data_IF_388762957477
#
_entry.id   IF_388762957477
#
_cell.length_a   1.000
_cell.length_b   1.000
_cell.length_c   1.000
_cell.angle_alpha   90.00
_cell.angle_beta   90.00
_cell.angle_gamma   90.00
#
_symmetry.space_group_name_H-M   'P 1'
#
loop_
_entity.id
_entity.type
_entity.pdbx_description
1 polymer ?
#
# COMPACT_ATOMS: atom_id res chain seq x y z
N UNK A 1 66.18 -12.96 14.46
CA UNK A 1 65.59 -12.29 15.18
C UNK A 1 64.69 -11.02 15.11
N UNK A 2 65.24 -10.02 15.22
CA UNK A 2 64.82 -8.53 14.61
C UNK A 2 64.00 -8.89 13.54
N UNK A 3 64.39 -9.41 12.56
CA UNK A 3 63.95 -9.05 10.84
C UNK A 3 62.31 -10.24 10.80
N UNK A 4 62.96 -11.51 11.56
CA UNK A 4 61.74 -12.26 11.55
C UNK A 4 60.76 -11.24 12.08
N UNK A 5 60.87 -11.11 13.61
CA UNK A 5 59.64 -10.27 14.01
C UNK A 5 59.24 -8.79 13.44
N UNK A 6 59.88 -8.39 12.46
CA UNK A 6 59.50 -6.83 11.76
C UNK A 6 58.61 -7.27 10.72
N UNK A 7 58.75 -8.97 10.31
CA UNK A 7 58.28 -9.79 9.15
C UNK A 7 56.67 -9.95 9.98
N UNK A 8 57.18 -10.86 10.67
CA UNK A 8 55.48 -11.51 11.51
C UNK A 8 54.30 -10.46 11.80
N UNK A 9 54.82 -9.27 12.21
CA UNK A 9 54.12 -7.99 12.31
C UNK A 9 53.40 -7.56 10.80
N UNK A 10 54.20 -7.52 9.81
CA UNK A 10 53.98 -7.02 8.48
C UNK A 10 52.19 -8.13 8.06
N UNK A 11 53.03 -9.14 8.51
CA UNK A 11 51.83 -10.44 8.15
C UNK A 11 50.54 -10.42 9.11
N UNK A 12 50.73 -10.20 10.21
CA UNK A 12 49.59 -9.99 10.90
C UNK A 12 48.66 -8.53 10.69
N UNK A 13 49.39 -7.64 10.21
CA UNK A 13 48.41 -6.21 9.70
C UNK A 13 48.07 -6.79 8.40
N UNK A 14 48.62 -6.89 7.38
CA UNK A 14 47.54 -7.69 6.33
C UNK A 14 46.57 -8.35 6.28
N UNK A 15 46.41 -9.87 7.27
CA UNK A 15 45.60 -10.39 7.79
C UNK A 15 44.76 -10.10 8.10
N UNK A 16 44.59 -8.77 9.45
CA UNK A 16 43.97 -7.99 10.22
C UNK A 16 43.07 -6.64 9.08
N UNK A 17 44.34 -6.76 8.01
CA UNK A 17 43.10 -5.33 6.75
C UNK A 17 41.91 -6.79 6.25
N UNK A 18 42.81 -7.75 5.82
CA UNK A 18 41.82 -8.83 5.09
C UNK A 18 40.86 -9.17 5.92
N UNK A 19 40.43 -9.39 7.08
CA UNK A 19 39.30 -9.57 7.46
C UNK A 19 38.56 -8.46 8.11
N UNK A 20 39.34 -7.67 8.13
CA UNK A 20 38.52 -5.91 7.81
C UNK A 20 37.74 -5.75 6.85
N UNK A 21 38.04 -5.93 5.78
CA UNK A 21 37.66 -5.84 4.16
C UNK A 21 36.33 -7.11 4.35
N UNK A 22 36.32 -8.18 4.30
CA UNK A 22 35.72 -9.18 4.23
C UNK A 22 34.60 -9.19 5.15
N UNK A 23 34.86 -8.44 6.73
CA UNK A 23 33.31 -8.32 7.49
C UNK A 23 33.12 -7.30 7.23
N UNK A 24 33.45 -5.98 6.35
CA UNK A 24 32.65 -4.90 5.82
C UNK A 24 32.08 -5.65 4.17
N UNK A 25 32.31 -6.33 3.60
CA UNK A 25 31.65 -7.04 2.93
C UNK A 25 30.13 -7.87 3.51
N UNK A 26 30.05 -8.32 3.91
CA UNK A 26 29.72 -9.64 4.45
C UNK A 26 28.60 -8.68 4.86
N UNK A 27 29.10 -7.60 5.89
CA UNK A 27 27.77 -6.34 6.43
C UNK A 27 27.16 -5.79 5.12
N UNK A 28 27.50 -5.75 4.27
CA UNK A 28 27.14 -4.38 3.02
C UNK A 28 26.17 -6.05 2.13
N UNK A 29 26.74 -7.02 2.21
CA UNK A 29 25.66 -8.27 1.90
C UNK A 29 24.08 -8.63 2.85
N UNK A 30 24.44 -8.70 3.94
CA UNK A 30 23.38 -8.45 4.93
C UNK A 30 22.63 -7.25 4.84
N UNK A 31 22.99 -5.66 5.00
CA UNK A 31 22.20 -4.82 4.55
C UNK A 31 21.14 -4.72 3.50
N UNK A 32 22.02 -5.43 2.03
CA UNK A 32 21.05 -5.56 0.90
C UNK A 32 20.21 -6.47 1.06
N UNK A 33 20.33 -7.74 1.85
CA UNK A 33 19.02 -8.76 2.20
C UNK A 33 18.21 -8.24 2.71
N UNK A 34 18.82 -7.69 4.20
CA UNK A 34 17.63 -7.05 4.64
C UNK A 34 16.62 -6.23 4.05
N UNK A 35 17.08 -4.67 3.29
CA UNK A 35 16.66 -4.10 2.28
C UNK A 35 15.68 -4.83 1.52
N UNK A 36 16.12 -5.87 1.03
CA UNK A 36 15.50 -6.15 -0.25
C UNK A 36 14.06 -7.19 0.50
N UNK A 37 14.50 -8.13 1.39
CA UNK A 37 13.53 -8.55 2.66
C UNK A 37 12.35 -6.94 2.68
N UNK A 38 12.56 -6.13 3.65
CA UNK A 38 11.77 -5.58 3.90
C UNK A 38 11.04 -4.88 2.37
N UNK A 39 11.32 -4.43 1.50
CA UNK A 39 10.52 -4.04 0.16
C UNK A 39 9.79 -5.44 0.13
N UNK A 40 9.67 -6.51 -0.08
CA UNK A 40 9.18 -8.00 -0.65
C UNK A 40 7.97 -7.45 0.61
N UNK A 41 8.00 -7.75 1.98
CA UNK A 41 7.19 -7.58 2.98
C UNK A 41 6.38 -6.66 2.48
N UNK A 42 7.02 -5.15 2.17
CA UNK A 42 6.22 -4.15 2.22
C UNK A 42 4.89 -4.20 0.74
N UNK A 43 5.32 -4.76 -0.15
CA UNK A 43 4.81 -5.30 -1.52
C UNK A 43 3.62 -6.14 -1.62
N UNK A 44 4.24 -7.37 -0.48
CA UNK A 44 3.34 -8.62 -0.12
C UNK A 44 2.04 -7.71 1.11
N UNK A 45 2.26 -6.87 2.13
CA UNK A 45 1.34 -5.81 2.93
C UNK A 45 0.17 -5.36 1.74
N UNK A 46 1.12 -4.70 0.53
CA UNK A 46 0.34 -3.38 -0.08
C UNK A 46 -0.55 -4.57 -0.78
N UNK A 47 -0.63 -5.29 -1.54
CA UNK A 47 -1.05 -6.76 -2.16
C UNK A 47 -2.18 -7.51 -1.25
N UNK A 48 -2.32 -7.40 0.09
CA UNK A 48 -2.82 -8.18 0.99
C UNK A 48 -3.84 -6.93 1.09
N UNK A 49 -3.71 -5.83 1.60
CA UNK A 49 -4.62 -4.60 1.79
C UNK A 49 -5.16 -4.26 0.29
N UNK A 50 -4.98 -4.41 -0.80
CA UNK A 50 -5.89 -4.06 -2.16
C UNK A 50 -6.77 -5.35 -2.65
N UNK A 51 -6.06 -6.73 -1.91
CA UNK A 51 -6.92 -8.00 -1.59
C UNK A 51 -8.39 -7.91 -0.63
N UNK A 52 -7.97 -7.21 0.16
CA UNK A 52 -9.01 -6.94 1.05
C UNK A 52 -9.96 -5.80 0.54
N UNK A 53 -9.68 -4.85 0.01
CA UNK A 53 -10.47 -3.93 -0.53
C UNK A 53 -11.35 -3.90 -1.32
N UNK A 54 -10.71 -5.14 -2.63
CA UNK A 54 -11.11 -5.59 -3.79
C UNK A 54 -12.35 -6.23 -3.02
N UNK A 55 -11.93 -7.25 -2.04
CA UNK A 55 -13.43 -8.21 -1.93
C UNK A 55 -14.66 -7.22 -1.24
N UNK A 56 -14.14 -5.96 -0.31
CA UNK A 56 -14.79 -4.87 0.06
C UNK A 56 -16.04 -4.61 -1.19
N UNK A 57 -14.87 -3.79 -2.10
CA UNK A 57 -15.62 -3.55 -3.46
C UNK A 57 -17.06 -4.30 -4.28
N UNK A 58 -16.65 -6.04 -3.91
CA UNK A 58 -17.27 -7.00 -4.65
C UNK A 58 -18.50 -7.09 -4.11
N UNK A 59 -18.69 -6.88 -2.50
CA UNK A 59 -19.61 -7.28 -1.58
C UNK A 59 -20.48 -5.89 -1.88
N UNK A 60 -19.90 -4.92 -2.12
CA UNK A 60 -20.65 -3.35 -2.28
C UNK A 60 -21.40 -3.27 -3.40
N UNK A 61 -20.97 -3.77 -4.66
CA UNK A 61 -21.63 -4.12 -5.93
C UNK A 61 -23.07 -5.21 -5.55
N UNK A 62 -22.41 -6.01 -5.39
CA UNK A 62 -22.82 -7.70 -5.39
C UNK A 62 -24.72 -7.06 -4.37
N UNK A 63 -24.27 -6.29 -3.16
CA UNK A 63 -25.25 -5.70 -2.49
C UNK A 63 -26.13 -4.63 -3.37
N UNK A 64 -25.59 -3.81 -4.00
CA UNK A 64 -26.31 -2.42 -4.75
C UNK A 64 -26.84 -3.38 -6.35
N UNK A 65 -26.87 -4.75 -6.52
CA UNK A 65 -27.14 -4.94 -7.56
C UNK A 65 -28.56 -6.10 -7.02
N UNK A 66 -28.74 -6.84 -6.22
CA UNK A 66 -29.45 -7.04 -5.14
C UNK A 66 -30.67 -6.33 -4.49
N UNK A 67 -30.06 -5.07 -4.39
CA UNK A 67 -31.31 -3.65 -4.00
C UNK A 67 -31.57 -3.32 -5.14
N UNK A 68 -30.80 -3.30 -6.49
CA UNK A 68 -31.85 -3.04 -7.31
C UNK A 68 -32.98 -3.68 -8.20
N UNK A 69 -32.62 -5.20 -8.25
CA UNK A 69 -32.81 -6.47 -8.64
C UNK A 69 -34.74 -6.72 -8.20
N UNK A 70 -34.52 -6.50 -6.64
CA UNK A 70 -35.59 -6.95 -5.55
C UNK A 70 -37.14 -5.92 -6.15
N UNK A 71 -37.70 -6.72 -6.44
CA UNK A 71 -39.33 -6.39 -6.77
C UNK A 71 -40.55 -6.69 -5.45
N UNK A 72 -39.92 -7.04 -4.78
CA UNK A 72 -41.04 -7.18 -3.17
C UNK A 72 -40.23 -5.84 -2.41
N UNK A 73 -40.88 -5.16 -2.00
CA UNK A 73 -40.73 -3.92 -1.05
C UNK A 73 -40.54 -4.20 0.34
N UNK A 74 -40.63 -5.22 0.98
CA UNK A 74 -40.77 -5.77 2.45
C UNK A 74 -38.60 -5.85 2.18
N UNK A 75 -38.30 -6.61 0.95
CA UNK A 75 -37.17 -7.12 0.61
C UNK A 75 -36.00 -5.72 0.01
N UNK A 76 -36.76 -5.29 -0.19
CA UNK A 76 -36.13 -3.86 -0.87
C UNK A 76 -35.35 -2.99 0.39
N UNK A 77 -36.34 -2.75 1.17
CA UNK A 77 -35.95 -2.20 2.02
C UNK A 77 -34.66 -2.49 2.95
N UNK A 78 -34.76 -3.88 2.92
CA UNK A 78 -33.26 -5.01 3.86
C UNK A 78 -32.35 -5.02 2.76
N UNK A 79 -32.70 -4.99 1.73
CA UNK A 79 -30.93 -5.14 0.95
C UNK A 79 -30.47 -3.86 0.53
N UNK A 80 -31.33 -2.68 0.74
CA UNK A 80 -31.18 -1.55 0.40
C UNK A 80 -30.20 -1.31 2.03
N UNK A 81 -30.86 -1.39 3.15
CA UNK A 81 -30.09 -1.44 4.06
C UNK A 81 -28.09 -1.87 4.37
N UNK A 82 -28.55 -3.08 3.75
CA UNK A 82 -27.38 -3.85 2.95
C UNK A 82 -26.31 -3.09 2.06
N UNK A 83 -26.81 -2.87 1.71
CA UNK A 83 -25.75 -1.84 0.62
C UNK A 83 -25.43 -0.72 1.25
N UNK A 84 -26.10 -0.18 2.55
CA UNK A 84 -25.52 1.51 3.05
C UNK A 84 -24.62 0.62 3.52
N UNK A 85 -24.82 -0.16 4.60
CA UNK A 85 -23.65 -0.63 5.41
C UNK A 85 -22.10 -0.83 4.58
N UNK A 86 -22.62 -1.54 3.50
CA UNK A 86 -21.50 -2.54 2.38
C UNK A 86 -20.40 -1.16 1.74
N UNK A 87 -21.37 -0.20 1.56
CA UNK A 87 -20.79 1.16 0.97
C UNK A 87 -20.13 1.44 2.04
N UNK A 88 -20.42 2.13 3.42
CA UNK A 88 -19.96 2.64 4.46
C UNK A 88 -18.52 1.74 4.72
N UNK A 89 -18.37 0.25 4.72
CA UNK A 89 -17.42 -0.66 4.84
C UNK A 89 -16.32 -0.15 3.60
N UNK A 90 -16.76 -0.42 2.49
CA UNK A 90 -15.96 -0.25 1.67
C UNK A 90 -15.08 1.31 1.55
N UNK A 91 -16.28 2.32 1.85
CA UNK A 91 -15.22 3.86 1.84
C UNK A 91 -14.23 3.77 3.35
N UNK A 92 -14.89 3.29 4.03
CA UNK A 92 -13.85 3.03 5.14
C UNK A 92 -12.27 2.46 4.88
N UNK A 93 -12.94 1.13 4.05
CA UNK A 93 -11.28 0.57 3.62
C UNK A 93 -10.78 1.76 2.93
N UNK A 94 -11.26 2.07 1.85
CA UNK A 94 -10.52 3.05 1.24
C UNK A 94 -10.01 4.41 1.44
N UNK A 95 -10.49 5.15 2.41
CA UNK A 95 -9.90 6.00 3.08
C UNK A 95 -8.85 5.59 4.32
N UNK A 96 -8.55 4.37 4.63
CA UNK A 96 -7.16 3.67 5.18
C UNK A 96 -6.47 3.64 3.72
N UNK A 97 -6.20 2.97 3.16
CA UNK A 97 -5.80 2.80 1.90
C UNK A 97 -5.26 4.15 1.40
N UNK A 98 -6.16 5.40 1.40
CA UNK A 98 -5.59 6.77 0.63
C UNK A 98 -4.80 7.19 1.52
N UNK A 99 -5.13 7.13 3.27
CA UNK A 99 -3.72 7.32 4.17
C UNK A 99 -2.54 6.76 3.86
N UNK A 100 -2.39 5.30 3.96
CA UNK A 100 -1.11 5.12 3.58
C UNK A 100 -0.59 5.48 1.99
N UNK A 101 -1.00 5.52 1.19
CA UNK A 101 -0.84 6.28 0.09
C UNK A 101 0.03 7.58 0.14
N UNK A 102 -1.14 8.52 1.21
CA UNK A 102 -0.46 9.49 1.31
C UNK A 102 0.70 9.90 2.13
N UNK A 103 1.13 9.34 3.38
CA UNK A 103 1.98 8.54 4.04
C UNK A 103 3.29 7.93 3.23
N UNK A 104 2.97 7.36 2.14
CA UNK A 104 3.82 7.02 1.21
C UNK A 104 4.25 5.49 1.22
N UNK A 105 3.78 5.12 2.23
CA UNK A 105 3.69 3.40 2.10
C UNK A 105 3.61 2.91 0.81
N UNK A 106 2.34 3.06 0.20
CA UNK A 106 1.97 2.65 -0.55
C UNK A 106 2.85 2.75 -2.46
N UNK A 107 2.46 2.43 -2.93
CA UNK A 107 2.65 3.36 -4.69
C UNK A 107 1.79 3.77 -5.55
N UNK A 108 1.61 5.06 -5.51
CA UNK A 108 0.66 6.16 -5.80
C UNK A 108 -0.14 5.35 -7.20
N UNK A 109 1.22 5.08 -8.66
CA UNK A 109 0.84 4.45 -9.29
C UNK A 109 -0.35 3.42 -9.85
N UNK A 110 0.43 2.47 -9.02
CA UNK A 110 -1.07 1.30 -9.34
C UNK A 110 -1.84 1.51 -8.74
N UNK A 111 -2.33 2.43 -7.66
CA UNK A 111 -4.01 2.73 -7.04
C UNK A 111 -4.68 3.68 -7.61
N UNK A 112 -3.78 4.91 -8.24
CA UNK A 112 -4.76 5.18 -9.28
C UNK A 112 -4.86 4.83 -10.46
N UNK A 113 -4.41 3.65 -11.28
CA UNK A 113 -4.98 2.78 -12.22
C UNK A 113 -5.52 2.05 -12.16
N UNK A 114 -5.95 1.67 -10.36
CA UNK A 114 -7.44 0.72 -10.48
C UNK A 114 -8.64 1.51 -9.55
N UNK A 115 -8.25 2.24 -9.11
CA UNK A 115 -9.29 3.03 -8.50
C UNK A 115 -9.21 4.60 -8.50
N UNK A 116 -8.84 5.09 -9.39
CA UNK A 116 -8.73 6.12 -9.95
C UNK A 116 -10.28 7.15 -10.12
N UNK A 117 -10.55 6.18 -11.43
CA UNK A 117 -11.71 6.52 -11.94
C UNK A 117 -13.01 6.56 -10.54
N UNK A 118 -13.19 5.68 -10.41
CA UNK A 118 -13.77 5.29 -9.18
C UNK A 118 -13.60 6.30 -8.12
N UNK A 119 -12.41 6.57 -7.84
CA UNK A 119 -12.57 7.85 -6.60
C UNK A 119 -12.74 9.30 -7.22
N UNK A 120 -12.33 9.32 -8.27
CA UNK A 120 -12.82 10.61 -8.47
C UNK A 120 -14.62 10.82 -9.14
N UNK A 121 -15.28 9.85 -9.72
CA UNK A 121 -16.63 9.52 -9.45
C UNK A 121 -17.56 9.39 -8.35
N UNK A 122 -17.09 9.19 -6.88
CA UNK A 122 -17.71 9.01 -5.87
C UNK A 122 -16.89 9.97 -5.05
N UNK A 123 -16.22 11.41 -5.67
CA UNK A 123 -15.78 11.98 -4.80
C UNK A 123 -16.46 13.37 -4.35
N UNK A 124 -17.75 13.69 -5.57
CA UNK A 124 -18.73 14.95 -5.40
C UNK A 124 -19.51 14.14 -4.20
N UNK A 125 -19.57 12.89 -4.13
CA UNK A 125 -20.65 12.09 -2.74
C UNK A 125 -20.34 12.26 -1.68
N UNK A 126 -18.79 12.62 -1.71
CA UNK A 126 -17.95 11.65 -0.29
C UNK A 126 -17.52 13.08 0.25
N UNK A 127 -17.15 14.60 -0.50
CA UNK A 127 -16.43 15.73 -0.20
C UNK A 127 -16.66 16.16 1.72
N UNK A 128 -17.97 16.12 1.51
CA UNK A 128 -18.61 16.70 3.00
C UNK A 128 -18.58 15.82 4.27
N UNK A 129 -18.43 14.34 3.74
CA UNK A 129 -18.20 13.17 4.76
C UNK A 129 -16.68 13.28 5.59
N UNK A 130 -16.95 12.31 6.78
CA UNK A 130 -15.78 12.33 6.86
C UNK A 130 -14.84 11.11 6.48
N UNK A 131 -15.13 11.26 5.42
CA UNK A 131 -13.48 10.33 4.65
C UNK A 131 -12.28 11.42 4.65
N UNK A 132 -11.67 11.72 5.60
CA UNK A 132 -10.84 12.91 5.41
C UNK A 132 -9.48 12.64 4.94
N UNK A 133 -8.86 11.47 4.82
CA UNK A 133 -8.15 11.32 3.94
C UNK A 133 -8.04 10.59 2.41
N UNK A 134 -9.36 10.07 1.77
CA UNK A 134 -9.78 10.12 0.06
C UNK A 134 -9.60 12.02 0.15
N UNK A 135 -10.76 12.30 1.55
CA UNK A 135 -11.01 13.85 0.81
C UNK A 135 -9.35 14.67 0.52
N UNK A 136 -8.16 14.40 1.09
CA UNK A 136 -6.82 15.01 1.18
C UNK A 136 -6.58 14.80 -0.31
N UNK A 137 -6.29 12.97 -0.57
CA UNK A 137 -5.59 12.92 -1.78
C UNK A 137 -6.69 13.53 -2.88
N UNK A 138 -7.69 13.27 -3.02
CA UNK A 138 -8.28 14.06 -3.82
C UNK A 138 -7.96 15.34 -4.66
N UNK A 139 -8.18 16.05 -2.99
CA UNK A 139 -7.33 17.51 -3.23
C UNK A 139 -5.94 17.61 -4.03
N UNK A 140 -5.05 16.93 -3.09
CA UNK A 140 -3.33 16.51 -3.49
C UNK A 140 -3.13 16.34 -4.73
N UNK A 141 -3.85 15.08 -4.88
CA UNK A 141 -3.85 14.40 -6.66
C UNK A 141 -4.98 14.97 -7.78
N UNK A 142 -5.45 15.94 -7.83
CA UNK A 142 -6.66 16.32 -8.32
C UNK A 142 -6.16 16.69 -10.00
N UNK A 143 -5.03 16.72 -10.29
CA UNK A 143 -4.10 16.95 -11.81
C UNK A 143 -3.90 15.28 -12.31
N UNK A 144 -3.66 14.66 -11.16
CA UNK A 144 -3.41 12.85 -11.75
C UNK A 144 -4.81 12.38 -12.12
N UNK A 145 -5.98 12.68 -10.97
CA UNK A 145 -6.87 11.87 -11.01
C UNK A 145 -7.88 12.55 -11.95
N UNK A 146 -7.67 13.57 -12.85
CA UNK A 146 -8.28 14.09 -13.80
C UNK A 146 -8.32 13.62 -14.99
N UNK A 147 -6.79 12.97 -15.71
CA UNK A 147 -6.67 11.77 -16.26
C UNK A 147 -7.41 10.76 -16.03
N UNK A 148 -8.42 10.40 -14.95
CA UNK A 148 -8.91 9.08 -15.09
C UNK A 148 -10.66 9.73 -15.12
N UNK A 149 -10.54 10.91 -15.75
CA UNK A 149 -12.44 11.08 -16.01
C UNK A 149 -12.54 10.99 -17.16
N UNK A 150 -13.72 9.62 -17.20
CA UNK A 150 -14.09 9.22 -18.82
C UNK A 150 -15.56 10.14 -18.60
#
# INVERSE_FOLDING_TARGET
MILDTITEIITLDRITKIITIVGFCLAFFQLRNVIKNTKVNVLKTEFDIFGKISEKEKIFVDCYEQSMLSSEESKTQEYYSLYKKSKEQYLSELNLVCLYILEGYFTRKHFFQEYGSKIFSMYDEIKDKDYTSINKLCKKYRCELSKYKK
#
